data_IF_904162467847
#
_entry.id   IF_904162467847
#
_cell.length_a   1.000
_cell.length_b   1.000
_cell.length_c   1.000
_cell.angle_alpha   90.00
_cell.angle_beta   90.00
_cell.angle_gamma   90.00
#
_symmetry.space_group_name_H-M   'P 1'
#
loop_
_entity.id
_entity.type
_entity.pdbx_description
1 polymer ?
#
# COMPACT_ATOMS: atom_id res chain seq x y z
N UNK A 1 -20.75 5.48 -13.82
CA UNK A 1 -20.26 7.55 -13.76
C UNK A 1 -18.72 7.89 -13.37
N UNK A 2 -18.89 7.81 -11.66
CA UNK A 2 -18.50 7.93 -10.76
C UNK A 2 -16.86 6.96 -10.33
N UNK A 3 -17.07 5.89 -9.96
CA UNK A 3 -15.64 5.03 -10.44
C UNK A 3 -14.88 4.64 -11.28
N UNK A 4 -15.42 4.95 -12.63
CA UNK A 4 -14.85 5.08 -13.77
C UNK A 4 -13.77 6.50 -14.09
N UNK A 5 -14.17 7.51 -13.25
CA UNK A 5 -12.99 8.65 -13.39
C UNK A 5 -12.63 9.04 -12.08
N UNK A 6 -12.84 8.37 -10.87
CA UNK A 6 -11.58 8.29 -9.76
C UNK A 6 -10.93 7.46 -9.95
N UNK A 7 -11.41 6.45 -10.53
CA UNK A 7 -10.08 5.02 -10.01
C UNK A 7 -8.77 5.54 -11.18
N UNK A 8 -8.90 6.05 -12.19
CA UNK A 8 -7.50 6.18 -12.59
C UNK A 8 -6.74 7.61 -12.06
N UNK A 9 -7.54 8.46 -11.51
CA UNK A 9 -7.06 9.71 -10.71
C UNK A 9 -6.50 8.94 -9.23
N UNK A 10 -6.92 8.38 -8.59
CA UNK A 10 -6.36 7.18 -7.64
C UNK A 10 -5.27 6.35 -8.09
N UNK A 11 -5.37 6.00 -9.06
CA UNK A 11 -4.46 4.74 -9.49
C UNK A 11 -2.92 5.30 -9.91
N UNK A 12 -2.72 6.57 -10.96
CA UNK A 12 -2.25 7.66 -11.23
C UNK A 12 -1.35 7.94 -10.08
N UNK A 13 -1.60 8.75 -8.86
CA UNK A 13 -1.59 9.51 -8.00
C UNK A 13 -1.10 8.27 -7.03
N UNK A 14 -1.33 7.29 -7.27
CA UNK A 14 -0.75 5.82 -6.16
C UNK A 14 1.28 5.56 -6.98
N UNK A 15 0.87 5.42 -8.30
CA UNK A 15 1.83 5.09 -9.09
C UNK A 15 3.14 6.40 -9.07
N UNK A 16 2.55 7.75 -9.11
CA UNK A 16 3.18 9.09 -8.68
C UNK A 16 4.02 8.79 -7.45
N UNK A 17 3.21 8.02 -6.33
CA UNK A 17 3.82 8.18 -4.95
C UNK A 17 4.95 7.50 -4.76
N UNK A 18 4.91 6.08 -5.44
CA UNK A 18 5.99 5.25 -5.68
C UNK A 18 7.25 5.79 -6.66
N UNK A 19 7.16 6.53 -7.47
CA UNK A 19 8.16 7.09 -8.18
C UNK A 19 8.96 7.91 -7.36
N UNK A 20 8.02 9.07 -7.06
CA UNK A 20 8.70 10.21 -6.69
C UNK A 20 9.15 9.05 -5.29
N UNK A 21 9.21 8.05 -4.12
CA UNK A 21 9.40 7.61 -3.22
C UNK A 21 10.92 6.74 -3.36
N UNK A 22 10.79 6.51 -4.59
CA UNK A 22 11.97 5.71 -5.20
C UNK A 22 13.38 6.48 -5.22
N UNK A 23 12.77 7.94 -5.07
CA UNK A 23 13.97 8.97 -6.45
C UNK A 23 14.22 10.08 -4.52
N UNK A 24 13.92 9.86 -3.61
CA UNK A 24 14.02 10.15 -2.40
C UNK A 24 14.55 10.28 -1.13
N UNK A 25 15.17 10.97 -0.23
CA UNK A 25 16.42 10.63 0.55
C UNK A 25 15.19 9.86 1.79
N UNK A 26 13.93 9.87 1.44
CA UNK A 26 13.11 8.83 2.27
C UNK A 26 13.64 7.67 2.27
N UNK A 27 13.61 7.03 0.81
CA UNK A 27 13.62 5.97 0.28
C UNK A 27 15.31 5.60 0.88
N UNK A 28 16.26 6.01 0.80
CA UNK A 28 17.28 5.92 2.02
C UNK A 28 17.76 5.54 3.44
N UNK A 29 16.65 6.76 3.95
CA UNK A 29 16.32 6.35 5.47
C UNK A 29 15.76 5.13 5.69
N UNK A 30 14.61 4.75 5.06
CA UNK A 30 14.07 3.24 5.01
C UNK A 30 14.77 2.29 4.64
N UNK A 31 15.72 2.54 3.56
CA UNK A 31 16.77 1.60 3.39
C UNK A 31 17.52 1.15 4.25
N UNK A 32 17.99 2.28 5.41
CA UNK A 32 18.89 2.68 6.44
C UNK A 32 18.39 1.83 7.87
N UNK A 33 17.05 1.91 7.81
CA UNK A 33 16.26 0.96 8.83
C UNK A 33 16.17 -0.05 8.84
N UNK A 34 15.79 -0.31 7.54
CA UNK A 34 15.54 -2.20 6.95
C UNK A 34 16.58 -2.84 7.36
N UNK A 35 18.09 -2.08 6.74
CA UNK A 35 19.19 -3.12 7.55
C UNK A 35 20.00 -2.83 8.74
N UNK A 36 19.03 -1.71 9.57
CA UNK A 36 19.39 -1.81 11.23
C UNK A 36 18.59 -2.91 12.03
N UNK A 37 17.42 -3.16 11.30
CA UNK A 37 16.61 -4.18 12.05
C UNK A 37 16.94 -5.40 11.85
N UNK A 38 17.19 -5.52 10.61
CA UNK A 38 18.16 -6.86 10.17
C UNK A 38 19.31 -7.18 10.92
N UNK A 39 19.84 -6.33 11.36
CA UNK A 39 21.42 -6.34 12.31
C UNK A 39 21.16 -6.50 13.38
N UNK A 40 19.69 -6.42 13.85
CA UNK A 40 19.30 -6.34 15.32
C UNK A 40 18.48 -7.12 15.29
N UNK A 41 18.47 -8.39 14.64
CA UNK A 41 18.13 -9.71 14.85
C UNK A 41 15.87 -9.90 14.55
N UNK A 42 15.36 -8.75 14.17
CA UNK A 42 14.13 -8.65 13.88
C UNK A 42 13.71 -10.22 13.29
N UNK A 43 14.30 -10.29 12.22
CA UNK A 43 13.94 -11.54 11.21
C UNK A 43 14.32 -13.14 11.78
N UNK A 44 15.21 -13.12 13.10
CA UNK A 44 16.19 -14.29 13.35
C UNK A 44 15.59 -15.43 13.82
N UNK A 45 13.98 -15.72 14.27
CA UNK A 45 13.51 -16.81 15.02
C UNK A 45 12.35 -17.38 13.94
N UNK A 46 12.75 -18.39 13.58
CA UNK A 46 11.60 -19.31 12.71
C UNK A 46 10.47 -19.32 13.75
N UNK A 47 10.50 -19.20 15.30
CA UNK A 47 10.05 -19.35 16.41
C UNK A 47 8.77 -18.37 16.45
N UNK A 48 8.99 -16.94 16.15
CA UNK A 48 8.59 -15.98 16.49
C UNK A 48 7.37 -16.04 14.74
N UNK A 49 6.01 -15.28 15.55
CA UNK A 49 5.06 -15.03 14.66
C UNK A 49 5.58 -13.55 13.86
N UNK A 50 5.78 -13.77 12.34
CA UNK A 50 5.90 -13.22 11.42
C UNK A 50 5.77 -11.77 11.66
N UNK A 51 6.15 -10.66 11.57
CA UNK A 51 5.52 -9.60 12.16
C UNK A 51 6.54 -8.79 10.55
N UNK A 52 4.92 -8.06 10.02
CA UNK A 52 5.17 -7.04 8.89
C UNK A 52 6.93 -6.16 9.39
N UNK A 53 7.73 -6.29 8.53
CA UNK A 53 8.78 -5.36 8.54
C UNK A 53 8.70 -4.10 8.38
N UNK A 54 8.72 -3.16 9.66
CA UNK A 54 8.13 -1.98 9.95
C UNK A 54 8.75 -0.62 8.49
N UNK A 55 9.85 -1.56 7.91
CA UNK A 55 10.69 -0.15 7.13
C UNK A 55 9.41 -0.08 5.25
N UNK A 56 9.03 -1.65 5.50
CA UNK A 56 8.03 -1.34 4.21
C UNK A 56 6.71 -1.02 4.73
N UNK A 57 6.35 -1.33 6.12
CA UNK A 57 4.97 -0.68 6.08
C UNK A 57 4.75 1.14 6.22
N UNK A 58 6.27 1.84 7.13
CA UNK A 58 6.13 2.74 6.77
C UNK A 58 6.68 3.33 5.45
N UNK A 59 7.03 3.15 4.49
CA UNK A 59 7.37 3.20 3.14
C UNK A 59 5.95 3.26 2.43
N UNK A 60 5.37 1.91 2.80
CA UNK A 60 3.90 2.05 1.96
C UNK A 60 3.32 3.27 2.13
N UNK A 61 3.02 3.98 3.55
CA UNK A 61 2.53 5.18 3.76
C UNK A 61 2.66 6.27 3.09
N UNK A 62 4.36 6.72 2.77
CA UNK A 62 5.08 7.36 2.79
C UNK A 62 4.69 7.62 1.11
N UNK A 63 4.99 6.31 0.11
CA UNK A 63 4.31 6.13 -1.25
C UNK A 63 2.68 6.88 -1.15
N UNK A 64 1.61 5.75 -0.78
CA UNK A 64 0.88 6.72 -0.64
C UNK A 64 0.32 7.99 -0.32
N UNK A 65 0.91 8.95 -0.16
CA UNK A 65 1.03 10.40 0.07
C UNK A 65 -0.01 10.97 -0.82
N UNK A 66 0.38 10.98 -2.18
CA UNK A 66 -0.59 11.49 -3.44
C UNK A 66 -1.45 11.18 -3.36
N UNK A 67 -2.04 9.71 -3.33
CA UNK A 67 -3.32 8.95 -3.07
C UNK A 67 -4.15 9.40 -2.57
N UNK A 68 -3.95 9.61 -1.14
CA UNK A 68 -4.81 10.26 -0.02
C UNK A 68 -4.97 11.86 -0.49
N UNK A 69 -3.95 12.64 -0.88
CA UNK A 69 -4.24 13.77 -1.46
C UNK A 69 -5.03 14.15 -2.49
N UNK A 70 -5.37 13.10 -3.43
CA UNK A 70 -6.22 12.71 -4.76
C UNK A 70 -7.72 12.45 -4.12
N UNK A 71 -7.50 11.20 -2.86
CA UNK A 71 -9.09 11.05 -2.92
C UNK A 71 -9.93 12.02 -1.94
N UNK A 72 -8.86 12.75 -1.17
CA UNK A 72 -9.58 14.01 0.09
C UNK A 72 -10.08 15.17 -0.77
N UNK A 73 -9.53 15.27 -2.83
CA UNK A 73 -9.90 16.14 -3.61
C UNK A 73 -11.04 15.71 -3.99
N UNK A 74 -11.32 14.46 -4.46
CA UNK A 74 -12.33 13.66 -4.89
C UNK A 74 -13.47 13.11 -4.12
N UNK A 75 -13.39 13.98 -2.38
CA UNK A 75 -14.16 13.74 -1.39
C UNK A 75 -14.22 12.33 -1.14
N UNK A 76 -12.92 10.90 -1.15
CA UNK A 76 -13.42 9.87 -0.60
C UNK A 76 -12.88 9.43 -0.10
N UNK A 77 -13.35 8.70 1.34
CA UNK A 77 -12.94 8.81 2.44
C UNK A 77 -12.50 6.78 2.43
N UNK A 78 -11.79 6.25 3.21
CA UNK A 78 -11.79 5.05 3.62
C UNK A 78 -12.09 4.48 5.07
N UNK A 79 -12.54 3.35 4.97
CA UNK A 79 -13.00 2.81 6.35
C UNK A 79 -11.11 2.38 7.03
N UNK A 80 -10.19 2.06 6.51
CA UNK A 80 -8.67 2.10 6.90
C UNK A 80 -7.85 2.92 6.64
N UNK A 81 -6.69 2.86 7.60
CA UNK A 81 -5.74 3.51 7.56
C UNK A 81 -4.94 3.32 5.95
N UNK A 82 -4.62 4.26 5.40
CA UNK A 82 -3.90 3.93 4.02
C UNK A 82 -2.64 2.90 4.16
N UNK A 83 -2.26 1.96 3.82
CA UNK A 83 -2.88 0.99 2.37
C UNK A 83 -3.66 0.16 3.06
N UNK A 84 -4.28 0.03 4.25
CA UNK A 84 -4.77 -0.81 4.98
C UNK A 84 -3.91 -1.57 6.01
N UNK A 85 -5.06 -2.67 6.81
CA UNK A 85 -4.52 -3.08 8.31
C UNK A 85 -3.24 -4.27 7.73
N UNK A 86 -2.06 -3.98 8.41
CA UNK A 86 -0.91 -4.84 7.87
C UNK A 86 -1.37 -6.52 8.37
N UNK A 87 -2.02 -6.37 9.82
CA UNK A 87 -2.10 -7.63 10.75
C UNK A 87 -2.74 -8.77 9.89
N UNK A 88 -3.79 -7.86 9.00
CA UNK A 88 -4.78 -8.73 7.98
C UNK A 88 -4.38 -8.95 6.59
N UNK A 89 -3.17 -8.16 5.98
CA UNK A 89 -2.42 -8.37 5.04
C UNK A 89 -2.45 -9.52 4.49
N UNK A 90 -2.62 -9.92 3.24
CA UNK A 90 -2.18 -11.18 2.79
C UNK A 90 -1.07 -11.20 1.62
N UNK A 91 -0.21 -12.16 1.98
CA UNK A 91 1.27 -12.03 1.12
C UNK A 91 1.08 -13.28 0.02
N UNK A 92 1.57 -12.91 -1.11
CA UNK A 92 1.80 -13.59 -1.94
C UNK A 92 2.91 -13.90 -2.68
N UNK A 93 3.80 -14.93 -3.10
CA UNK A 93 5.09 -15.02 -3.61
C UNK A 93 4.97 -14.93 -4.94
N UNK A 94 5.52 -14.39 -6.12
CA UNK A 94 6.38 -14.99 -7.12
C UNK A 94 7.95 -15.33 -7.24
N UNK A 95 8.18 -15.57 -8.02
CA UNK A 95 9.88 -15.52 -8.78
C UNK A 95 10.55 -14.83 -8.52
N UNK A 96 10.13 -13.53 -8.39
CA UNK A 96 11.51 -12.16 -8.38
C UNK A 96 10.76 -11.54 -7.15
N UNK A 97 9.65 -11.49 -6.36
CA UNK A 97 9.44 -10.58 -5.71
C UNK A 97 8.19 -11.16 -4.46
N UNK A 98 7.93 -10.32 -3.27
CA UNK A 98 6.99 -10.99 -2.73
C UNK A 98 5.82 -9.58 -2.66
N UNK A 99 4.70 -9.97 -2.95
CA UNK A 99 3.66 -9.02 -3.16
C UNK A 99 2.53 -9.21 -1.86
N UNK A 100 2.85 -7.89 -0.96
CA UNK A 100 1.68 -7.62 -0.02
C UNK A 100 0.51 -7.02 -0.46
N UNK A 101 -0.64 -7.38 -0.03
CA UNK A 101 -2.51 -7.25 -0.34
C UNK A 101 -2.63 -6.74 0.54
N UNK A 102 -3.25 -5.13 0.48
CA UNK A 102 -4.34 -4.87 1.11
C UNK A 102 -5.31 -4.47 0.57
N UNK A 103 -6.68 -4.67 1.69
CA UNK A 103 -8.29 -4.17 1.49
C UNK A 103 -8.70 -2.64 1.58
N UNK A 104 -8.99 -1.86 1.13
CA UNK A 104 -9.78 -0.32 1.63
C UNK A 104 -11.13 -0.22 0.70
N UNK A 105 -11.79 -0.22 2.14
CA UNK A 105 -13.61 0.25 0.88
C UNK A 105 -13.48 1.40 0.78
N UNK A 106 -13.45 2.39 -0.13
CA UNK A 106 -14.15 3.72 -0.45
C UNK A 106 -15.08 4.03 -0.37
N UNK A 107 -15.63 5.10 0.06
CA UNK A 107 -16.64 6.04 0.65
C UNK A 107 -16.79 7.24 -0.21
N UNK A 108 -18.10 7.60 -0.70
CA UNK A 108 -18.36 8.51 -1.67
C UNK A 108 -19.34 9.26 -0.29
N UNK A 109 -19.61 10.25 0.27
CA UNK A 109 -20.80 11.13 0.76
C UNK A 109 -21.25 9.91 1.84
N UNK A 110 -20.60 9.04 2.57
CA UNK A 110 -20.67 8.52 3.45
C UNK A 110 -21.84 7.19 3.21
N UNK A 111 -21.43 6.84 2.03
CA UNK A 111 -22.08 5.74 0.95
C UNK A 111 -21.02 4.70 0.13
N UNK A 112 -20.91 3.34 0.46
CA UNK A 112 -19.55 2.34 0.39
C UNK A 112 -20.01 2.69 -0.85
N UNK A 113 -18.41 2.63 -1.98
CA UNK A 113 -18.20 2.70 -3.35
C UNK A 113 -17.75 1.66 -4.11
N UNK A 114 -16.56 1.21 -3.55
CA UNK A 114 -16.01 0.48 -4.07
C UNK A 114 -15.16 -0.69 -2.83
N UNK A 115 -14.43 -1.67 -3.28
CA UNK A 115 -13.80 -2.26 -2.71
C UNK A 115 -12.15 -2.39 -3.09
N UNK A 116 -11.21 -1.47 -2.58
CA UNK A 116 -10.15 -1.36 -3.26
C UNK A 116 -9.14 -2.44 -3.20
N UNK A 117 -8.36 -3.08 -3.92
CA UNK A 117 -7.29 -3.95 -3.37
C UNK A 117 -5.96 -3.20 -3.76
N UNK A 118 -4.96 -2.87 -3.06
CA UNK A 118 -3.96 -1.93 -2.94
C UNK A 118 -2.71 -3.34 -3.19
N UNK A 119 -1.97 -3.78 -3.77
CA UNK A 119 -0.62 -4.71 -3.63
C UNK A 119 0.64 -4.04 -3.98
N UNK A 120 1.39 -3.84 -3.43
CA UNK A 120 3.05 -3.60 -3.14
C UNK A 120 3.67 -5.09 -3.25
N UNK A 121 4.33 -5.22 -4.37
CA UNK A 121 5.43 -5.49 -4.43
C UNK A 121 6.54 -5.28 -4.33
N UNK A 122 7.56 -6.30 -3.29
CA UNK A 122 8.35 -5.79 -2.66
C UNK A 122 9.27 -6.73 -2.45
N UNK A 123 10.94 -6.84 -2.08
CA UNK A 123 11.78 -7.61 -2.41
C UNK A 123 11.94 -8.60 -1.01
N UNK A 124 12.13 -9.64 -1.01
CA UNK A 124 12.11 -10.63 0.28
C UNK A 124 13.46 -10.18 1.04
N UNK A 125 14.33 -10.38 0.74
CA UNK A 125 16.15 -10.61 1.69
C UNK A 125 16.61 -8.85 1.40
N UNK A 126 16.31 -7.83 0.59
CA UNK A 126 16.32 -6.64 0.59
C UNK A 126 15.33 -5.59 0.68
N UNK A 127 15.68 -4.32 1.21
CA UNK A 127 14.65 -2.96 0.87
C UNK A 127 14.39 -2.98 -0.71
N UNK A 128 13.31 -3.14 -0.78
CA UNK A 128 13.10 -2.27 -2.48
C UNK A 128 11.10 -2.47 -2.60
N UNK A 129 11.05 -1.57 -3.37
CA UNK A 129 9.74 -1.74 -4.17
C UNK A 129 10.06 -1.90 -5.82
N UNK A 130 9.99 -3.34 -6.39
CA UNK A 130 10.87 -3.55 -7.37
C UNK A 130 10.19 -2.66 -8.56
N UNK A 131 8.47 -3.12 -8.27
CA UNK A 131 7.80 -2.64 -9.31
C UNK A 131 6.72 -1.40 -8.78
N UNK A 132 6.00 -0.73 -9.52
CA UNK A 132 4.77 -0.15 -8.82
C UNK A 132 3.49 -0.63 -8.03
N UNK A 133 3.07 0.10 -7.08
CA UNK A 133 2.00 -0.47 -6.51
C UNK A 133 1.23 -0.48 -7.63
N UNK A 134 0.19 -2.02 -7.23
CA UNK A 134 -1.24 -1.98 -7.98
C UNK A 134 -2.22 -1.43 -7.31
N UNK A 135 -3.18 -1.12 -8.28
CA UNK A 135 -4.33 -0.41 -7.54
C UNK A 135 -5.59 -1.63 -8.38
N UNK A 136 -6.20 -1.88 -7.50
CA UNK A 136 -8.02 -2.99 -8.29
C UNK A 136 -9.06 -2.71 -7.78
N UNK A 137 -9.79 -2.92 -8.92
CA UNK A 137 -11.40 -2.87 -8.11
C UNK A 137 -11.94 -4.12 -7.62
N UNK A 138 -11.71 -4.72 -6.22
CA UNK A 138 -12.79 -5.71 -6.17
C UNK A 138 -14.17 -6.00 -6.50
N UNK A 139 -14.48 -5.32 -5.83
CA UNK A 139 -16.06 -4.70 -5.74
C UNK A 139 -16.56 -3.66 -5.88
N UNK A 140 -17.49 -3.62 -7.04
CA UNK A 140 -18.59 -2.22 -6.74
C UNK A 140 -19.64 -2.65 -5.46
N UNK A 141 -19.71 -1.46 -4.94
CA UNK A 141 -21.50 -1.31 -3.83
C UNK A 141 -22.43 -0.48 -4.63
N UNK A 142 -23.78 -1.53 -4.48
CA UNK A 142 -25.08 -0.86 -5.44
C UNK A 142 -25.38 0.60 -4.42
N UNK A 143 -25.93 1.50 -4.81
CA UNK A 143 -26.37 2.21 -3.87
C UNK A 143 -27.71 2.53 -2.96
N UNK A 144 -27.64 2.15 -1.68
CA UNK A 144 -28.64 2.00 -1.11
C UNK A 144 -29.56 3.07 -1.71
N UNK A 145 -30.85 2.59 -1.85
CA UNK A 145 -31.85 3.71 -2.66
C UNK A 145 -32.20 4.48 -1.35
#
# INVERSE_FOLDING_TARGET
MLVVEIYPKLYESLIKGWSDFNRSEEHKLYYDFFEFLLQAGFDESHYRKSIPNPAYDHAAKIIGKYFLATARQLEIYFDEIFPGDFSSSEESETEDCVIRVFHLTAFYRNQPLCLLSIKFPHYHDSFGFPLPPELEIVKLYEKCE
#
